data_IF_616914761009
#
_entry.id   IF_616914761009
#
_cell.length_a   1.000
_cell.length_b   1.000
_cell.length_c   1.000
_cell.angle_alpha   90.00
_cell.angle_beta   90.00
_cell.angle_gamma   90.00
#
_symmetry.space_group_name_H-M   'P 1'
#
loop_
_entity.id
_entity.type
_entity.pdbx_description
1 polymer ?
#
# COMPACT_ATOMS: atom_id res chain seq x y z
N UNK A 1 -37.60 -31.79 11.25
CA UNK A 1 -37.15 -30.74 10.37
C UNK A 1 -37.27 -29.20 10.82
N UNK A 2 -36.26 -28.93 10.93
CA UNK A 2 -35.83 -27.54 11.11
C UNK A 2 -35.25 -26.78 9.70
N UNK A 3 -35.31 -26.05 8.85
CA UNK A 3 -34.91 -25.31 7.72
C UNK A 3 -33.96 -24.48 8.28
N UNK A 4 -33.10 -25.16 7.96
CA UNK A 4 -31.62 -24.21 7.43
C UNK A 4 -31.50 -23.09 6.84
N UNK A 5 -31.64 -21.73 7.35
CA UNK A 5 -31.40 -20.61 6.54
C UNK A 5 -30.07 -20.53 6.02
N UNK A 6 -29.99 -20.88 4.84
CA UNK A 6 -28.70 -20.68 4.15
C UNK A 6 -28.49 -19.03 3.69
N UNK A 7 -27.36 -18.44 4.62
CA UNK A 7 -27.33 -17.45 4.45
C UNK A 7 -25.99 -17.25 3.64
N UNK A 8 -26.50 -16.87 2.29
CA UNK A 8 -25.74 -16.25 1.20
C UNK A 8 -24.57 -15.59 1.09
N UNK A 9 -23.61 -16.07 1.65
CA UNK A 9 -22.03 -14.91 2.06
C UNK A 9 -21.91 -14.81 0.81
N UNK A 10 -22.37 -13.35 0.15
CA UNK A 10 -21.96 -13.10 -1.10
C UNK A 10 -21.15 -12.01 -0.60
N UNK A 11 -19.66 -13.16 -0.93
CA UNK A 11 -18.50 -12.28 -1.20
C UNK A 11 -18.56 -11.28 -2.06
N UNK A 12 -18.47 -10.38 -2.16
CA UNK A 12 -18.22 -9.09 -3.24
C UNK A 12 -16.63 -8.99 -2.82
N UNK A 13 -15.80 -9.65 -3.25
CA UNK A 13 -14.49 -9.23 -3.63
C UNK A 13 -14.32 -8.25 -4.42
N UNK A 14 -13.98 -7.10 -3.83
CA UNK A 14 -13.91 -5.63 -4.49
C UNK A 14 -12.68 -5.06 -3.93
N UNK A 15 -11.41 -5.55 -3.97
CA UNK A 15 -10.03 -4.91 -3.97
C UNK A 15 -9.74 -3.62 -4.49
N UNK A 16 -10.48 -2.92 -4.45
CA UNK A 16 -9.95 -1.48 -5.35
C UNK A 16 -8.59 -0.97 -3.98
N UNK A 17 -7.51 -0.75 -4.90
CA UNK A 17 -6.43 0.12 -3.91
C UNK A 17 -6.73 1.37 -5.04
N UNK A 18 -6.62 2.86 -4.43
CA UNK A 18 -6.52 3.43 -4.56
C UNK A 18 -5.36 4.51 -3.95
N UNK A 19 -4.32 4.68 -4.30
CA UNK A 19 -2.57 4.90 -3.67
C UNK A 19 -3.27 6.27 -3.61
N UNK A 20 -1.84 6.72 -2.67
CA UNK A 20 -1.95 7.88 -2.00
C UNK A 20 -0.66 8.85 -2.27
N UNK A 21 0.25 9.48 -2.48
CA UNK A 21 1.22 10.29 -2.26
C UNK A 21 1.02 11.90 -1.87
N UNK A 22 2.24 12.68 -0.65
CA UNK A 22 2.52 13.77 0.02
C UNK A 22 3.55 13.60 -0.17
N UNK A 23 3.54 15.72 0.12
CA UNK A 23 4.38 16.60 -0.17
C UNK A 23 4.86 17.06 1.12
N UNK A 24 6.56 17.37 1.25
CA UNK A 24 6.90 18.34 2.46
C UNK A 24 7.20 19.94 1.49
N UNK A 25 7.47 20.83 2.08
CA UNK A 25 8.02 22.50 1.44
C UNK A 25 9.32 22.14 2.72
N UNK A 26 10.13 21.87 2.14
CA UNK A 26 11.96 22.56 3.20
C UNK A 26 11.95 24.27 2.36
N UNK A 27 12.20 24.47 3.73
CA UNK A 27 12.43 26.42 3.47
C UNK A 27 14.05 26.23 2.80
N UNK A 28 14.01 26.77 1.85
CA UNK A 28 15.53 27.26 1.25
C UNK A 28 15.13 28.38 0.04
N UNK A 29 15.55 29.50 0.79
CA UNK A 29 14.94 31.06 -0.13
C UNK A 29 14.70 31.07 -1.36
N UNK A 30 14.14 30.98 -2.10
CA UNK A 30 13.65 32.13 -3.35
C UNK A 30 12.72 31.53 -3.64
N UNK A 31 12.13 32.98 -3.91
CA UNK A 31 10.41 33.77 -4.08
C UNK A 31 10.57 33.30 -5.55
N UNK A 32 9.96 31.78 -5.41
CA UNK A 32 8.48 31.62 -6.96
C UNK A 32 7.32 31.52 -6.51
N UNK A 33 6.15 32.19 -7.48
CA UNK A 33 4.91 32.14 -7.24
C UNK A 33 4.61 30.68 -7.66
N UNK A 34 4.28 29.37 -6.90
CA UNK A 34 3.91 28.15 -7.13
C UNK A 34 3.30 27.63 -6.17
N UNK A 35 1.60 27.62 -6.20
CA UNK A 35 0.89 27.13 -5.21
C UNK A 35 0.97 26.41 -3.52
N UNK A 36 1.33 26.83 -2.52
CA UNK A 36 1.74 26.48 -1.60
C UNK A 36 0.99 25.52 -1.02
N UNK A 37 0.17 24.43 -1.53
CA UNK A 37 -1.23 23.66 -0.93
C UNK A 37 -0.47 22.08 -1.28
N UNK A 38 -0.53 21.57 -0.46
CA UNK A 38 0.14 20.03 -0.46
C UNK A 38 -1.47 19.30 -0.93
N UNK A 39 -0.47 18.91 -2.08
CA UNK A 39 -1.40 18.05 -3.07
C UNK A 39 -1.64 16.09 -2.59
N UNK A 40 -2.82 15.58 -2.67
CA UNK A 40 -2.65 14.29 -3.07
C UNK A 40 -2.52 13.80 -4.04
N UNK A 41 -2.07 12.94 -4.41
CA UNK A 41 -2.31 11.94 -5.79
C UNK A 41 -2.49 10.98 -5.14
N UNK A 42 -3.44 10.24 -6.32
CA UNK A 42 -4.33 9.39 -6.17
C UNK A 42 -4.12 8.42 -7.46
N UNK A 43 -4.81 7.63 -7.90
CA UNK A 43 -5.33 6.54 -8.80
C UNK A 43 -6.82 6.77 -8.97
N UNK A 44 -7.50 6.97 -9.89
CA UNK A 44 -8.60 6.91 -10.29
C UNK A 44 -9.40 6.10 -11.61
N UNK A 45 -10.46 5.31 -11.52
CA UNK A 45 -10.85 4.70 -12.60
C UNK A 45 -11.85 5.18 -13.32
N UNK A 46 -11.58 5.01 -14.29
CA UNK A 46 -12.32 5.62 -15.46
C UNK A 46 -13.05 4.70 -16.22
N UNK A 47 -12.63 3.83 -16.54
CA UNK A 47 -12.98 2.57 -17.56
C UNK A 47 -12.67 1.18 -16.74
N UNK A 48 -13.42 0.40 -17.27
CA UNK A 48 -12.67 -1.69 -17.09
C UNK A 48 -11.15 -1.14 -17.89
N UNK A 49 -10.92 -0.82 -18.78
CA UNK A 49 -9.56 -0.71 -19.49
C UNK A 49 -8.57 0.34 -19.01
N UNK A 50 -8.73 1.75 -18.52
CA UNK A 50 -8.19 2.77 -18.09
C UNK A 50 -8.57 3.21 -16.49
N UNK A 51 -6.93 3.64 -16.05
CA UNK A 51 -7.10 4.35 -15.02
C UNK A 51 -6.32 6.21 -14.94
N UNK A 52 -6.38 6.88 -13.95
CA UNK A 52 -6.15 8.01 -14.36
C UNK A 52 -5.32 8.20 -13.07
N UNK A 53 -3.92 8.67 -13.30
CA UNK A 53 -3.04 8.84 -12.22
C UNK A 53 -3.47 11.67 -11.99
N UNK A 54 -4.14 11.07 -10.94
CA UNK A 54 -4.83 12.15 -10.64
C UNK A 54 -4.10 12.91 -9.36
N UNK A 55 -4.25 14.35 -9.07
CA UNK A 55 -4.15 14.86 -8.04
C UNK A 55 -5.22 16.06 -7.69
N UNK A 56 -5.32 15.92 -6.34
CA UNK A 56 -5.84 17.18 -5.59
C UNK A 56 -5.65 17.94 -4.72
N UNK A 57 -6.06 18.62 -4.16
CA UNK A 57 -5.20 19.63 -2.73
C UNK A 57 -6.08 19.05 -1.58
N UNK A 58 -5.01 19.35 -0.79
CA UNK A 58 -5.63 18.78 0.70
C UNK A 58 -6.61 19.19 1.20
N UNK A 59 -7.63 20.75 0.57
CA UNK A 59 -8.20 21.44 0.69
C UNK A 59 -9.49 21.07 -0.51
N UNK A 60 -9.49 19.69 -0.95
CA UNK A 60 -10.59 19.43 -1.71
C UNK A 60 -10.49 20.04 -3.26
N UNK A 61 -10.07 21.08 -3.43
CA UNK A 61 -9.78 21.61 -4.77
C UNK A 61 -8.42 21.64 -5.97
N UNK A 62 -8.93 21.80 -6.85
CA UNK A 62 -8.31 21.76 -7.96
C UNK A 62 -7.23 20.60 -8.32
N UNK A 63 -8.04 19.64 -8.42
CA UNK A 63 -8.21 18.10 -9.26
C UNK A 63 -7.71 18.43 -10.39
N UNK A 64 -6.97 17.81 -11.15
CA UNK A 64 -6.05 17.52 -11.90
C UNK A 64 -5.70 16.38 -12.50
N UNK A 65 -5.46 15.65 -13.17
CA UNK A 65 -5.57 15.00 -14.31
C UNK A 65 -4.15 14.63 -14.40
N UNK A 66 -3.04 14.21 -14.53
CA UNK A 66 -1.73 13.63 -14.77
C UNK A 66 -1.75 12.79 -16.36
N UNK A 67 -2.36 11.68 -16.01
CA UNK A 67 -1.90 10.68 -17.19
C UNK A 67 -3.01 10.03 -16.79
N UNK A 68 -3.62 9.55 -18.00
CA UNK A 68 -4.26 8.51 -18.23
C UNK A 68 -3.65 6.77 -18.65
N UNK A 69 -3.80 6.01 -18.18
CA UNK A 69 -3.10 4.83 -18.10
C UNK A 69 -4.47 3.56 -18.81
N UNK A 70 -4.16 3.07 -19.98
CA UNK A 70 -4.91 2.02 -20.41
C UNK A 70 -4.41 0.66 -19.54
N UNK A 71 -5.48 -0.01 -18.55
CA UNK A 71 -4.79 -1.10 -17.39
C UNK A 71 -4.86 -2.42 -18.57
N UNK A 72 -5.28 -2.63 -19.73
CA UNK A 72 -5.19 -3.80 -20.27
C UNK A 72 -5.43 -5.05 -19.44
N UNK A 73 -4.49 -6.11 -19.25
CA UNK A 73 -4.81 -7.40 -18.25
C UNK A 73 -4.39 -7.28 -17.17
N UNK A 74 -3.85 -5.34 -16.80
CA UNK A 74 -3.47 -5.68 -15.49
C UNK A 74 -4.47 -5.18 -14.38
N UNK A 75 -4.70 -6.07 -13.39
CA UNK A 75 -5.29 -6.32 -12.48
C UNK A 75 -5.56 -5.68 -11.85
N UNK A 76 -4.38 -4.93 -10.83
CA UNK A 76 -4.65 -4.00 -9.64
C UNK A 76 -3.35 -3.13 -9.85
N UNK A 77 -2.81 -1.94 -9.13
CA UNK A 77 -1.73 -1.17 -8.75
C UNK A 77 -1.76 -0.93 -7.72
N UNK A 78 -0.79 -1.15 -6.59
CA UNK A 78 -0.75 -1.10 -5.44
C UNK A 78 0.52 0.02 -5.24
N UNK A 79 0.00 1.30 -4.79
CA UNK A 79 1.24 2.14 -5.10
C UNK A 79 1.72 2.89 -3.62
N UNK A 80 2.69 2.37 -2.78
CA UNK A 80 2.97 2.58 -1.55
C UNK A 80 4.34 3.41 -1.79
N UNK A 81 4.55 4.66 -1.21
CA UNK A 81 5.71 4.99 -1.40
C UNK A 81 6.33 5.95 -0.06
N UNK A 82 7.67 6.18 0.05
CA UNK A 82 8.70 6.82 1.49
C UNK A 82 8.52 7.90 1.74
N UNK A 83 7.09 8.54 1.55
CA UNK A 83 7.09 10.26 1.47
C UNK A 83 7.51 10.49 0.51
N UNK A 84 7.84 9.64 -1.13
CA UNK A 84 8.10 10.53 -1.88
C UNK A 84 7.21 11.74 -1.94
N UNK A 85 7.17 12.95 -2.95
CA UNK A 85 6.87 14.10 -2.59
C UNK A 85 6.20 13.86 -4.00
N UNK A 86 4.49 14.69 -4.21
CA UNK A 86 3.79 14.74 -5.59
C UNK A 86 4.69 15.12 -6.46
N UNK A 87 5.34 16.63 -6.19
CA UNK A 87 6.09 17.14 -6.95
C UNK A 87 6.93 16.55 -8.03
N UNK A 88 7.54 15.45 -6.74
CA UNK A 88 9.03 14.98 -8.21
C UNK A 88 7.82 13.93 -8.77
N UNK A 89 7.27 13.34 -8.41
CA UNK A 89 6.11 12.20 -9.40
C UNK A 89 5.80 13.27 -10.35
N UNK A 90 5.26 14.32 -10.27
CA UNK A 90 5.01 14.83 -11.32
C UNK A 90 6.30 15.47 -12.54
N UNK A 91 7.19 15.79 -11.65
CA UNK A 91 8.22 16.36 -12.61
C UNK A 91 9.18 14.95 -12.97
N UNK A 92 9.14 14.21 -13.15
CA UNK A 92 9.41 12.78 -13.45
C UNK A 92 8.46 11.55 -14.19
N UNK A 93 7.65 12.04 -14.17
CA UNK A 93 6.23 11.10 -14.93
C UNK A 93 6.43 10.35 -16.07
N UNK A 94 7.11 10.68 -17.26
CA UNK A 94 7.96 10.19 -17.82
C UNK A 94 8.97 9.26 -17.72
N UNK A 95 9.32 9.22 -16.80
CA UNK A 95 10.06 8.36 -16.27
C UNK A 95 9.51 7.02 -15.41
N UNK A 96 8.27 7.68 -14.98
CA UNK A 96 7.71 6.51 -14.38
C UNK A 96 6.64 6.13 -15.16
N UNK A 97 6.24 6.15 -16.28
CA UNK A 97 5.02 5.67 -16.90
C UNK A 97 4.94 4.43 -16.65
N UNK A 98 6.08 4.03 -17.36
CA UNK A 98 6.12 2.05 -17.41
C UNK A 98 5.84 1.74 -16.14
N UNK A 99 6.34 2.21 -14.79
CA UNK A 99 6.43 1.42 -13.70
C UNK A 99 4.28 1.68 -13.49
N UNK A 100 3.77 2.74 -13.55
CA UNK A 100 2.54 2.68 -13.69
C UNK A 100 1.45 1.65 -14.59
N UNK A 101 1.99 1.10 -15.44
CA UNK A 101 1.69 -0.20 -16.32
C UNK A 101 1.56 -1.11 -15.34
N UNK A 102 2.24 -1.73 -14.63
CA UNK A 102 2.61 -2.50 -13.47
C UNK A 102 2.06 -3.45 -12.22
N UNK A 103 1.26 -4.55 -12.11
CA UNK A 103 0.72 -4.82 -11.62
C UNK A 103 0.77 -5.00 -9.81
N UNK A 104 2.49 -4.98 -9.46
CA UNK A 104 2.51 -4.21 -8.22
C UNK A 104 3.68 -2.60 -8.64
N UNK A 105 3.44 -1.97 -8.29
CA UNK A 105 5.12 -0.90 -8.35
C UNK A 105 5.14 0.01 -7.00
N UNK A 106 5.77 0.07 -6.63
CA UNK A 106 5.82 1.22 -5.57
C UNK A 106 6.92 2.22 -5.92
N UNK A 107 6.96 3.57 -5.33
CA UNK A 107 7.90 4.72 -5.26
C UNK A 107 8.50 4.90 -4.11
N UNK A 108 9.96 5.35 -4.54
CA UNK A 108 10.81 6.31 -4.12
C UNK A 108 11.44 7.49 -4.54
N UNK A 109 11.74 7.98 -3.81
CA UNK A 109 12.34 9.74 -4.21
C UNK A 109 13.31 9.59 -5.33
N UNK A 110 13.91 8.50 -5.57
CA UNK A 110 15.04 8.09 -6.64
C UNK A 110 14.87 6.77 -7.70
N UNK A 111 13.77 6.32 -6.99
CA UNK A 111 13.48 4.88 -6.90
C UNK A 111 12.49 4.61 -7.78
N UNK A 112 12.20 3.35 -8.18
CA UNK A 112 11.07 2.76 -8.41
C UNK A 112 10.87 1.34 -8.64
N UNK A 113 9.88 0.29 -7.63
CA UNK A 113 10.60 -1.12 -7.83
C UNK A 113 8.87 -1.44 -8.74
N UNK A 114 8.93 -2.25 -9.06
CA UNK A 114 7.56 -3.33 -10.14
C UNK A 114 7.75 -4.38 -10.00
N UNK A 115 6.75 -5.41 -10.69
CA UNK A 115 6.71 -6.93 -10.95
C UNK A 115 6.34 -6.30 -12.30
N UNK A 116 6.65 -7.85 -13.08
CA UNK A 116 6.20 -8.20 -14.31
C UNK A 116 5.52 -9.24 -14.30
N UNK A 117 4.01 -8.76 -14.46
CA UNK A 117 2.84 -9.85 -14.53
C UNK A 117 3.11 -11.22 -15.74
N UNK A 118 2.73 -12.62 -15.42
CA UNK A 118 2.44 -13.65 -15.89
C UNK A 118 2.19 -13.36 -17.16
N UNK A 119 2.48 -13.70 -18.56
CA UNK A 119 1.17 -13.61 -19.91
C UNK A 119 0.37 -14.37 -19.52
N UNK A 120 -1.07 -14.20 -20.45
CA UNK A 120 -1.95 -15.01 -20.06
C UNK A 120 -1.15 -16.72 -20.88
N UNK A 121 -0.42 -16.40 -21.64
CA UNK A 121 -0.29 -17.94 -22.77
C UNK A 121 1.18 -18.69 -21.53
N UNK A 122 1.31 -18.16 -20.43
CA UNK A 122 2.17 -18.88 -19.35
C UNK A 122 0.86 -19.33 -18.16
N UNK A 123 -0.33 -19.02 -18.07
CA UNK A 123 -1.09 -19.50 -17.30
C UNK A 123 -1.87 -20.61 -17.23
N UNK A 124 -1.50 -21.19 -18.85
CA UNK A 124 -2.04 -22.48 -18.86
C UNK A 124 -0.98 -23.99 -18.48
N UNK A 125 -0.08 -23.55 -17.37
CA UNK A 125 0.97 -24.37 -16.72
C UNK A 125 0.62 -24.39 -15.47
N UNK A 126 -0.13 -23.43 -15.21
CA UNK A 126 -0.07 -23.09 -13.31
C UNK A 126 -1.19 -24.55 -12.90
N UNK A 127 -0.90 -25.94 -11.99
CA UNK A 127 -2.01 -26.40 -12.12
C UNK A 127 -2.40 -25.32 -10.56
N UNK A 128 -4.04 -24.88 -10.76
CA UNK A 128 -4.52 -24.38 -9.59
C UNK A 128 -4.96 -22.92 -10.14
N UNK A 129 -5.28 -22.62 -10.93
CA UNK A 129 -6.10 -21.59 -11.24
C UNK A 129 -6.80 -20.50 -10.22
N UNK A 130 -6.12 -20.02 -9.17
CA UNK A 130 -6.68 -18.73 -8.27
C UNK A 130 -5.53 -17.98 -7.85
N UNK A 131 -6.21 -16.76 -8.54
CA UNK A 131 -5.60 -15.90 -8.07
C UNK A 131 -5.98 -15.10 -6.92
N UNK A 132 -5.17 -15.52 -5.96
CA UNK A 132 -6.11 -14.90 -4.86
C UNK A 132 -5.91 -13.09 -5.08
N UNK A 133 -7.07 -12.27 -4.17
CA UNK A 133 -6.99 -11.14 -4.21
C UNK A 133 -5.75 -10.30 -3.53
N UNK A 134 -5.04 -9.45 -4.08
CA UNK A 134 -3.92 -8.72 -3.39
C UNK A 134 -2.43 -9.39 -3.61
N UNK A 135 -2.50 -10.34 -4.77
CA UNK A 135 -1.08 -10.72 -4.46
C UNK A 135 -1.10 -12.57 -5.56
N UNK A 136 0.06 -12.10 -6.41
CA UNK A 136 0.15 -13.22 -7.39
C UNK A 136 1.79 -13.71 -7.74
N UNK A 137 1.86 -14.44 -8.94
CA UNK A 137 3.25 -14.92 -9.35
C UNK A 137 3.89 -14.08 -10.46
N UNK A 138 4.78 -14.01 -10.26
CA UNK A 138 5.58 -12.37 -10.90
C UNK A 138 6.93 -13.21 -11.91
N UNK A 139 7.06 -12.88 -13.49
CA UNK A 139 7.89 -13.76 -14.06
C UNK A 139 9.24 -13.00 -13.45
N UNK A 140 9.25 -11.55 -12.95
CA UNK A 140 10.27 -10.83 -12.42
C UNK A 140 10.10 -9.55 -11.25
N UNK A 141 10.82 -9.40 -10.16
CA UNK A 141 10.76 -8.48 -9.62
C UNK A 141 11.95 -7.26 -9.93
N UNK A 142 11.93 -5.76 -10.32
CA UNK A 142 12.96 -4.90 -10.47
C UNK A 142 12.67 -4.12 -9.69
N UNK A 143 14.08 -3.60 -9.28
CA UNK A 143 13.64 -2.18 -8.68
C UNK A 143 15.00 -1.07 -9.83
N UNK A 144 14.49 -0.19 -9.98
CA UNK A 144 15.19 0.72 -10.30
C UNK A 144 15.73 2.17 -9.78
N UNK A 145 16.84 2.71 -10.34
CA UNK A 145 16.81 4.13 -10.09
C UNK A 145 16.71 4.86 -11.08
N UNK A 146 15.79 6.11 -10.37
CA UNK A 146 15.42 6.91 -11.85
C UNK A 146 16.74 8.05 -12.23
N UNK A 147 17.81 8.65 -11.16
CA UNK A 147 18.66 9.49 -11.53
C UNK A 147 20.08 8.69 -12.55
N UNK A 148 19.82 7.30 -12.37
CA UNK A 148 21.27 6.31 -13.07
C UNK A 148 20.48 5.57 -14.49
N UNK A 149 18.88 5.63 -14.25
CA UNK A 149 18.38 4.41 -15.12
C UNK A 149 19.35 3.16 -15.01
N UNK A 150 19.89 2.81 -14.17
CA UNK A 150 19.97 1.41 -13.72
C UNK A 150 18.95 0.83 -12.79
N UNK A 151 18.81 -0.74 -13.57
CA UNK A 151 17.86 -1.28 -13.08
C UNK A 151 18.81 -2.86 -12.71
N UNK A 152 17.67 -3.31 -11.20
CA UNK A 152 18.14 -4.58 -11.05
C UNK A 152 16.83 -5.41 -10.70
N UNK A 153 17.18 -6.73 -11.21
CA UNK A 153 16.10 -7.98 -11.17
C UNK A 153 16.40 -8.38 -10.07
N UNK A 154 15.55 -8.08 -8.38
CA UNK A 154 15.40 -8.54 -7.55
C UNK A 154 15.31 -10.05 -6.74
N UNK A 155 14.48 -10.56 -7.38
CA UNK A 155 13.67 -11.77 -7.18
C UNK A 155 14.81 -13.03 -7.85
N UNK A 156 15.65 -13.01 -8.65
CA UNK A 156 16.39 -13.91 -8.55
C UNK A 156 17.57 -14.11 -7.41
N UNK A 157 18.24 -13.31 -6.92
CA UNK A 157 19.09 -13.60 -5.95
C UNK A 157 17.73 -14.61 -4.91
N UNK A 158 16.28 -15.10 -4.87
CA UNK A 158 15.99 -15.76 -3.63
C UNK A 158 15.71 -16.62 -4.13
N UNK A 159 15.75 -17.42 -5.11
CA UNK A 159 15.68 -18.86 -5.98
C UNK A 159 16.28 -19.67 -5.49
N UNK A 160 17.38 -19.67 -4.41
CA UNK A 160 17.80 -20.74 -3.19
C UNK A 160 17.87 -20.26 -1.85
N UNK A 161 17.23 -18.82 -1.43
CA UNK A 161 17.02 -18.87 -0.18
C UNK A 161 15.69 -18.95 0.39
N UNK A 162 14.47 -18.63 -0.68
CA UNK A 162 13.16 -18.87 -0.34
C UNK A 162 12.93 -20.61 -0.26
N UNK A 163 11.66 -21.09 -0.05
CA UNK A 163 11.33 -22.12 -0.28
C UNK A 163 10.64 -22.62 -1.56
N UNK A 164 10.59 -23.59 -1.85
CA UNK A 164 10.40 -23.94 -3.38
C UNK A 164 8.56 -23.59 -3.45
N UNK A 165 7.95 -23.99 -2.60
CA UNK A 165 6.59 -23.33 -2.55
C UNK A 165 5.99 -21.95 -3.10
N UNK A 166 7.03 -20.71 -2.74
CA UNK A 166 6.56 -20.12 -3.21
C UNK A 166 6.83 -19.43 -4.77
N UNK A 167 7.81 -20.58 -5.21
CA UNK A 167 7.79 -20.39 -6.84
C UNK A 167 6.21 -21.63 -7.94
N UNK A 168 6.35 -20.66 -9.00
CA UNK A 168 5.61 -21.55 -9.71
C UNK A 168 6.48 -22.49 -10.60
N UNK A 169 6.16 -23.82 -11.29
CA UNK A 169 6.75 -24.35 -12.13
C UNK A 169 7.91 -23.99 -12.70
N UNK A 170 7.23 -22.86 -13.80
CA UNK A 170 8.37 -21.82 -14.49
C UNK A 170 9.29 -20.43 -13.92
N UNK A 171 9.19 -21.12 -12.71
CA UNK A 171 10.10 -19.84 -11.56
C UNK A 171 9.54 -18.53 -11.03
N UNK A 172 8.60 -18.00 -11.61
CA UNK A 172 8.04 -17.01 -11.52
C UNK A 172 7.43 -17.28 -9.60
N UNK A 173 7.94 -15.83 -8.93
CA UNK A 173 7.49 -15.92 -7.38
C UNK A 173 6.50 -15.21 -7.39
N UNK A 174 5.60 -16.02 -5.92
CA UNK A 174 4.47 -15.30 -5.34
C UNK A 174 5.01 -14.13 -4.38
N UNK A 175 4.48 -12.73 -4.71
CA UNK A 175 4.34 -11.70 -4.21
C UNK A 175 3.13 -11.26 -3.80
N UNK A 176 3.19 -10.75 -2.05
CA UNK A 176 1.94 -10.01 -1.71
C UNK A 176 1.49 -8.62 -1.54
N UNK A 177 3.06 -8.25 -1.34
CA UNK A 177 3.28 -6.42 -1.41
C UNK A 177 4.54 -6.25 -1.77
N UNK A 178 4.76 -5.35 -2.62
CA UNK A 178 6.02 -4.20 -2.26
C UNK A 178 5.69 -3.07 -1.53
N UNK A 179 6.48 -2.60 -0.71
CA UNK A 179 6.41 -1.46 0.03
C UNK A 179 8.70 -1.22 0.28
N UNK A 180 8.23 0.28 -0.12
CA UNK A 180 9.79 1.13 0.62
C UNK A 180 9.80 1.26 2.45
N UNK A 181 10.82 1.39 3.29
CA UNK A 181 10.76 1.69 4.33
C UNK A 181 10.56 3.59 4.10
N UNK A 182 9.78 3.75 5.24
CA UNK A 182 9.32 5.34 4.98
C UNK A 182 10.93 6.08 4.82
N UNK A 183 12.15 5.65 5.68
CA UNK A 183 13.10 6.31 5.71
C UNK A 183 14.37 6.04 4.00
N UNK A 184 13.23 5.46 3.23
CA UNK A 184 13.95 4.92 1.53
C UNK A 184 14.86 3.89 1.68
N UNK A 185 15.28 3.89 2.85
CA UNK A 185 16.72 3.01 3.07
C UNK A 185 16.84 0.99 2.54
N UNK A 186 15.39 1.20 2.56
CA UNK A 186 15.41 -0.44 2.21
C UNK A 186 13.47 -1.07 1.00
N UNK A 187 13.72 -1.28 0.76
CA UNK A 187 12.93 -2.07 -0.42
C UNK A 187 12.04 -3.95 0.39
N UNK A 188 11.23 -4.02 1.20
CA UNK A 188 10.18 -5.01 1.22
C UNK A 188 9.59 -5.93 0.39
N UNK A 189 9.84 -6.46 -0.25
CA UNK A 189 9.51 -7.93 -0.93
C UNK A 189 8.61 -9.36 0.24
N UNK A 190 7.21 -8.83 -0.19
CA UNK A 190 6.74 -9.59 1.20
C UNK A 190 5.95 -11.23 -0.07
N UNK A 191 6.16 -11.91 0.89
CA UNK A 191 5.90 -13.82 -0.37
C UNK A 191 5.35 -14.58 0.81
N UNK A 192 4.28 -14.53 1.19
CA UNK A 192 3.26 -15.15 2.49
C UNK A 192 3.82 -15.08 3.75
N UNK A 193 4.26 -15.29 4.32
CA UNK A 193 4.79 -15.64 5.81
C UNK A 193 6.44 -14.71 5.15
N UNK A 194 6.80 -14.93 4.45
CA UNK A 194 8.75 -14.09 4.05
C UNK A 194 8.42 -12.97 3.75
N UNK A 195 9.39 -12.15 4.14
CA UNK A 195 9.99 -10.90 4.09
C UNK A 195 11.30 -10.55 3.17
N UNK A 196 11.16 -10.68 2.43
CA UNK A 196 12.76 -9.95 2.02
C UNK A 196 13.24 -8.43 1.79
N UNK A 197 14.65 -8.68 2.18
CA UNK A 197 14.66 -6.97 2.46
C UNK A 197 16.01 -7.21 1.22
N UNK A 198 15.81 -5.56 1.04
CA UNK A 198 16.72 -4.81 -0.27
C UNK A 198 17.19 -3.99 0.14
N UNK A 199 18.34 -3.53 0.24
CA UNK A 199 19.31 -2.12 0.35
C UNK A 199 18.80 -1.14 -0.71
N UNK A 200 18.52 -0.32 -0.86
CA UNK A 200 18.43 0.78 -2.14
C UNK A 200 19.22 1.34 -2.21
N UNK A 201 20.45 1.74 -1.30
CA UNK A 201 21.73 2.42 -1.40
C UNK A 201 22.18 1.19 -2.42
N UNK A 202 22.68 0.33 -1.95
CA UNK A 202 23.37 -0.48 -2.69
C UNK A 202 22.88 -1.54 -3.87
N UNK A 203 21.39 -1.38 -3.53
CA UNK A 203 20.45 -2.08 -5.01
C UNK A 203 20.80 -3.60 -4.66
N UNK A 204 20.68 -4.45 -3.58
CA UNK A 204 21.06 -6.07 -3.40
C UNK A 204 20.04 -6.29 -2.44
N UNK A 205 19.97 -7.91 -2.56
CA UNK A 205 19.35 -8.29 -1.31
C UNK A 205 20.49 -8.32 0.02
N UNK A 206 19.49 -7.98 1.03
CA UNK A 206 20.33 -7.95 2.49
C UNK A 206 20.25 -9.13 3.76
N UNK A 207 18.53 -9.58 3.62
CA UNK A 207 18.28 -10.70 4.25
C UNK A 207 16.91 -11.20 4.20
N UNK A 208 16.61 -11.94 4.75
CA UNK A 208 14.88 -12.48 4.76
C UNK A 208 14.23 -12.77 6.53
N UNK A 209 13.42 -12.68 6.85
CA UNK A 209 12.72 -12.95 8.07
C UNK A 209 11.14 -13.98 7.36
N UNK A 210 11.46 -14.63 8.38
CA UNK A 210 10.18 -15.44 7.94
C UNK A 210 9.03 -15.55 9.76
N UNK A 211 7.99 -15.12 9.44
CA UNK A 211 7.18 -14.54 9.90
C UNK A 211 5.87 -15.38 9.96
N UNK A 212 5.38 -15.91 11.11
CA UNK A 212 4.50 -16.55 11.18
C UNK A 212 3.00 -15.76 11.55
N UNK A 213 2.29 -15.11 9.89
CA UNK A 213 1.43 -14.21 9.95
C UNK A 213 0.36 -14.95 8.97
N UNK A 214 0.74 -15.76 7.96
CA UNK A 214 -0.15 -15.88 7.04
C UNK A 214 0.29 -15.27 5.99
N UNK A 215 0.04 -13.90 5.70
CA UNK A 215 0.58 -13.23 4.60
C UNK A 215 0.44 -11.41 4.92
N UNK A 216 1.68 -11.10 4.85
CA UNK A 216 1.97 -9.63 5.27
C UNK A 216 1.91 -8.67 3.50
N UNK A 217 0.94 -7.37 4.23
CA UNK A 217 1.00 -6.34 3.40
C UNK A 217 1.40 -5.09 3.94
N UNK A 218 1.61 -3.99 3.56
CA UNK A 218 2.01 -2.64 3.95
C UNK A 218 3.24 -2.67 4.74
N UNK A 219 4.33 -3.26 4.54
CA UNK A 219 5.30 -3.18 5.46
C UNK A 219 6.14 -1.87 5.84
N UNK A 220 6.48 -1.06 6.76
CA UNK A 220 7.04 -0.33 7.03
C UNK A 220 8.16 -0.60 8.84
N UNK A 221 9.12 0.37 8.37
CA UNK A 221 9.80 0.37 9.52
C UNK A 221 10.89 1.63 10.35
N UNK A 222 10.69 1.44 11.44
CA UNK A 222 10.94 2.65 12.04
C UNK A 222 11.95 2.11 13.13
N UNK A 223 13.39 3.16 13.23
CA UNK A 223 14.17 2.10 14.03
C UNK A 223 14.66 0.65 13.69
N UNK A 224 14.36 -0.47 14.73
CA UNK A 224 14.87 -1.59 15.10
C UNK A 224 13.47 -2.18 14.90
N UNK A 225 12.49 -1.82 14.59
CA UNK A 225 10.88 -2.51 14.11
C UNK A 225 10.63 -2.29 12.75
N UNK A 226 10.13 -3.71 12.41
CA UNK A 226 9.21 -3.45 11.48
C UNK A 226 7.55 -3.78 11.87
N UNK A 227 6.73 -2.88 11.63
CA UNK A 227 5.23 -2.62 11.12
C UNK A 227 4.80 -3.33 9.63
N UNK A 228 3.70 -4.18 10.12
CA UNK A 228 2.85 -4.51 9.02
C UNK A 228 1.71 -5.17 9.25
N UNK A 229 0.93 -5.24 8.16
CA UNK A 229 -0.48 -5.86 8.24
C UNK A 229 -0.57 -7.19 7.77
N UNK A 230 -0.90 -8.23 8.63
CA UNK A 230 -0.64 -9.61 8.52
C UNK A 230 -2.14 -10.48 9.11
N UNK A 231 -2.36 -11.25 7.94
CA UNK A 231 -3.36 -12.72 8.23
C UNK A 231 -3.90 -13.22 6.71
N UNK A 232 -4.51 -14.48 7.20
CA UNK A 232 -4.69 -14.81 5.83
C UNK A 232 -6.43 -14.22 5.36
N UNK A 233 -7.65 -13.76 5.75
CA UNK A 233 -8.58 -13.48 5.46
C UNK A 233 -8.81 -12.29 6.30
N UNK A 234 -8.25 -11.51 7.25
CA UNK A 234 -8.06 -10.20 8.24
C UNK A 234 -6.60 -10.15 8.53
N UNK A 235 -6.70 -8.70 8.91
CA UNK A 235 -5.21 -8.01 9.08
C UNK A 235 -5.29 -7.59 10.12
N UNK A 236 -4.46 -8.39 10.99
CA UNK A 236 -4.51 -7.54 12.58
C UNK A 236 -2.53 -6.71 12.02
N UNK A 237 -2.70 -5.49 12.80
CA UNK A 237 -1.54 -4.77 12.51
C UNK A 237 -0.10 -5.45 13.80
N UNK A 238 0.88 -5.47 13.22
CA UNK A 238 1.89 -6.00 13.71
C UNK A 238 3.19 -5.51 14.22
N UNK A 239 3.58 -5.48 15.00
CA UNK A 239 4.98 -5.10 15.48
C UNK A 239 5.95 -6.27 15.52
N UNK A 240 7.11 -6.22 15.02
CA UNK A 240 8.40 -7.06 14.92
C UNK A 240 9.43 -6.62 15.19
N UNK A 241 10.02 -7.27 16.35
CA UNK A 241 11.79 -6.37 16.78
C UNK A 241 12.47 -7.51 16.04
N UNK A 242 13.01 -6.64 15.12
CA UNK A 242 14.33 -7.41 13.81
C UNK A 242 15.26 -8.01 15.01
N UNK A 243 15.73 -7.15 16.10
CA UNK A 243 16.72 -7.70 16.75
C UNK A 243 16.28 -8.82 17.79
N UNK A 244 15.33 -9.10 18.37
CA UNK A 244 15.22 -10.23 19.57
C UNK A 244 13.94 -11.36 18.57
N UNK A 245 13.98 -10.88 17.25
CA UNK A 245 12.81 -11.49 16.44
C UNK A 245 11.25 -12.20 17.05
N UNK A 246 11.28 -11.09 17.72
CA UNK A 246 9.85 -11.64 18.19
C UNK A 246 9.01 -10.67 18.24
N UNK A 247 7.93 -11.33 17.17
CA UNK A 247 6.48 -11.02 16.95
C UNK A 247 5.35 -10.07 17.95
N UNK A 248 4.70 -9.21 17.69
CA UNK A 248 3.80 -8.53 18.80
C UNK A 248 2.60 -8.53 17.82
N UNK A 249 1.57 -8.38 18.18
CA UNK A 249 0.04 -7.79 17.63
C UNK A 249 -0.36 -6.72 18.50
N UNK A 250 -0.60 -5.20 18.00
CA UNK A 250 -0.85 -4.04 18.15
C UNK A 250 -2.39 -4.37 18.05
N UNK A 251 -3.25 -4.72 17.13
CA UNK A 251 -4.48 -4.89 16.91
C UNK A 251 -4.97 -6.44 16.97
N UNK A 252 -6.12 -6.23 17.63
CA UNK A 252 -6.80 -7.92 17.97
C UNK A 252 -8.38 -7.72 17.07
N UNK A 253 -8.53 -7.57 15.46
CA UNK A 253 -9.42 -7.35 14.70
C UNK A 253 -9.76 -8.16 13.51
N UNK A 254 -10.71 -8.43 13.01
CA UNK A 254 -10.75 -9.07 11.45
C UNK A 254 -10.07 -8.34 10.50
N UNK A 255 -10.46 -6.70 11.01
CA UNK A 255 -9.42 -6.02 9.59
C UNK A 255 -9.18 -5.11 10.25
N UNK A 256 -8.06 -4.42 9.82
CA UNK A 256 -6.73 -3.53 10.02
C UNK A 256 -6.08 -2.91 9.49
N UNK A 257 -5.79 -1.71 9.25
CA UNK A 257 -4.85 -0.80 8.68
C UNK A 257 -4.10 -0.03 9.45
N UNK A 258 -2.99 0.73 8.81
CA UNK A 258 -2.46 1.49 9.19
C UNK A 258 -1.30 2.54 8.57
N UNK A 259 -0.78 3.16 9.19
CA UNK A 259 0.46 4.07 8.71
C UNK A 259 0.80 4.70 9.56
N UNK A 260 2.34 5.44 9.21
CA UNK A 260 3.14 5.92 10.57
C UNK A 260 3.37 7.13 9.85
N UNK A 261 3.18 7.89 11.02
CA UNK A 261 3.04 9.43 10.55
C UNK A 261 5.02 9.68 10.18
N UNK A 262 4.62 10.68 9.25
CA UNK A 262 5.53 11.59 8.74
C UNK A 262 7.06 11.96 9.34
N UNK A 263 6.87 12.14 10.80
CA UNK A 263 7.90 12.50 12.06
C UNK A 263 8.23 11.73 12.43
N UNK A 264 8.16 10.21 12.24
CA UNK A 264 8.25 8.99 13.23
C UNK A 264 7.97 8.98 14.20
N UNK A 265 6.73 9.82 14.91
CA UNK A 265 6.73 9.59 15.97
C UNK A 265 5.61 8.74 16.59
N UNK A 266 4.56 8.21 15.72
CA UNK A 266 3.53 7.91 15.95
C UNK A 266 2.87 6.39 15.03
N UNK A 267 2.92 5.37 15.23
CA UNK A 267 1.68 4.57 14.64
C UNK A 267 0.46 4.69 14.44
N UNK A 268 -0.44 5.35 13.67
CA UNK A 268 -1.76 5.21 13.52
C UNK A 268 -2.40 4.18 12.80
N UNK A 269 -3.36 3.43 13.42
CA UNK A 269 -3.95 2.45 13.27
C UNK A 269 -5.64 2.60 13.00
N UNK A 270 -6.56 1.70 12.43
CA UNK A 270 -8.17 1.55 12.06
C UNK A 270 -8.15 0.17 12.37
N UNK A 271 -9.06 -0.12 13.66
CA UNK A 271 -9.42 -1.52 13.70
C UNK A 271 -10.91 -1.67 13.28
N UNK A 272 -11.52 -2.44 12.95
CA UNK A 272 -12.88 -2.91 12.98
C UNK A 272 -13.08 -4.18 13.42
N UNK A 273 -13.59 -4.06 14.17
CA UNK A 273 -14.36 -4.85 14.99
C UNK A 273 -15.93 -6.21 14.41
N UNK A 274 -16.02 -7.57 14.84
CA UNK A 274 -16.60 -7.88 14.49
C UNK A 274 -18.70 -7.23 13.98
N UNK A 275 -18.22 -6.52 15.48
CA UNK A 275 -19.50 -5.86 15.69
C UNK A 275 -20.43 -5.03 14.81
N UNK A 276 -18.90 -4.14 13.97
CA UNK A 276 -18.99 -3.15 12.93
C UNK A 276 -18.28 -2.07 13.62
N UNK A 277 -17.69 -2.00 14.90
CA UNK A 277 -17.88 -1.04 15.47
C UNK A 277 -15.89 -0.84 14.95
N UNK A 278 -15.32 0.69 14.53
CA UNK A 278 -13.70 0.93 14.67
C UNK A 278 -13.40 1.87 15.65
N UNK A 279 -12.07 1.57 16.09
CA UNK A 279 -11.38 2.27 16.77
C UNK A 279 -10.32 2.95 16.15
N UNK A 280 -9.84 4.20 16.50
CA UNK A 280 -8.59 4.85 15.98
C UNK A 280 -7.81 4.28 16.66
N UNK A 281 -6.76 3.33 16.88
CA UNK A 281 -5.88 3.81 17.81
C UNK A 281 -4.35 4.53 16.50
N UNK A 282 -3.58 4.84 18.20
CA UNK A 282 -2.10 5.83 17.81
C UNK A 282 -1.46 5.44 18.77
N UNK A 283 -0.46 4.76 18.74
CA UNK A 283 0.65 4.26 19.41
C UNK A 283 1.99 5.36 18.80
N UNK A 284 2.33 5.73 20.30
CA UNK A 284 3.86 6.29 20.20
C UNK A 284 5.03 5.59 20.04
N UNK A 285 5.89 6.31 19.42
CA UNK A 285 6.75 4.83 18.83
C UNK A 285 7.89 5.21 19.75
N UNK A 286 7.92 6.20 20.87
CA UNK A 286 9.32 6.32 21.10
C UNK A 286 8.96 5.98 23.09
N UNK A 287 8.07 5.93 23.84
CA UNK A 287 7.70 5.28 24.47
C UNK A 287 6.08 4.54 24.80
N UNK A 288 5.88 3.91 23.47
CA UNK A 288 5.29 2.67 23.64
C UNK A 288 4.22 3.08 23.95
N UNK A 289 3.30 4.12 24.19
CA UNK A 289 2.03 3.99 24.65
C UNK A 289 1.18 4.40 23.16
N UNK A 290 -0.08 3.30 23.97
CA UNK A 290 -1.25 2.97 23.25
C UNK A 290 -2.23 3.81 23.38
N UNK A 291 -2.92 4.64 22.85
CA UNK A 291 -4.27 5.09 22.97
C UNK A 291 -5.13 5.03 21.45
N UNK A 292 -6.56 4.48 22.61
CA UNK A 292 -7.43 3.73 21.33
C UNK A 292 -8.81 4.81 21.44
N UNK A 293 -9.68 5.01 20.94
CA UNK A 293 -10.39 5.88 20.50
C UNK A 293 -11.80 5.54 20.12
N UNK A 294 -12.95 5.65 20.32
CA UNK A 294 -14.09 5.37 19.79
C UNK A 294 -14.30 5.99 18.61
N UNK A 295 -14.31 4.73 17.26
CA UNK A 295 -14.05 5.73 16.08
C UNK A 295 -14.93 5.12 14.69
N UNK A 296 -16.92 5.33 15.34
CA UNK A 296 -17.60 4.73 14.67
C UNK A 296 -17.83 4.36 13.01
N UNK A 297 -17.65 6.01 12.63
CA UNK A 297 -16.76 6.19 11.09
C UNK A 297 -16.53 4.91 10.02
N UNK A 298 -15.29 4.46 10.71
CA UNK A 298 -14.63 3.48 10.13
C UNK A 298 -13.47 3.96 9.05
N UNK A 299 -13.32 3.19 7.96
CA UNK A 299 -12.12 3.32 7.03
C UNK A 299 -10.79 2.81 6.77
N UNK A 300 -10.38 3.02 5.75
CA UNK A 300 -9.02 2.27 5.47
C UNK A 300 -8.06 3.30 5.27
N UNK A 301 -6.69 3.12 6.24
CA UNK A 301 -6.29 4.43 5.89
C UNK A 301 -5.13 3.91 4.62
N UNK A 302 -4.72 4.82 3.92
CA UNK A 302 -4.56 5.30 3.12
C UNK A 302 -3.28 6.05 2.48
N UNK A 303 -2.77 6.78 3.87
CA UNK A 303 -1.52 7.33 4.24
C UNK A 303 -1.89 8.72 5.03
N UNK A 304 -0.86 9.30 5.31
CA UNK A 304 -0.40 10.24 5.92
C UNK A 304 -0.10 12.18 4.99
N UNK A 305 -0.64 12.83 5.26
CA UNK A 305 -0.37 14.14 4.80
C UNK A 305 1.60 14.20 5.53
N UNK A 306 2.55 15.02 5.21
CA UNK A 306 3.53 15.29 5.60
C UNK A 306 3.63 16.32 6.99
N UNK A 307 2.74 16.70 6.92
CA UNK A 307 2.07 17.53 8.60
C UNK A 307 2.02 16.56 9.61
N UNK A 308 2.42 15.37 9.28
CA UNK A 308 1.71 13.94 10.36
C UNK A 308 0.61 14.78 11.24
N UNK A 309 -0.63 15.51 11.16
CA UNK A 309 -1.16 15.66 11.79
C UNK A 309 -2.94 15.36 10.67
N UNK A 310 -2.69 15.08 9.48
CA UNK A 310 -3.79 15.10 8.59
C UNK A 310 -3.30 13.33 8.23
N UNK A 311 -4.61 12.52 8.46
CA UNK A 311 -4.52 10.89 7.82
C UNK A 311 -5.29 11.29 6.92
N UNK A 312 -5.36 10.88 5.78
CA UNK A 312 -5.82 9.99 4.34
C UNK A 312 -6.66 8.90 4.93
N UNK A 313 -8.45 8.65 4.52
CA UNK A 313 -9.22 7.55 4.47
C UNK A 313 -9.98 7.50 3.22
N UNK A 314 -9.88 6.18 3.09
CA UNK A 314 -10.44 5.77 2.29
C UNK A 314 -12.19 4.90 2.90
N UNK A 315 -13.30 5.03 2.12
CA UNK A 315 -14.12 4.67 2.53
C UNK A 315 -14.88 4.33 0.92
N UNK A 316 -15.67 2.85 1.67
CA UNK A 316 -15.94 2.16 0.33
C UNK A 316 -17.47 2.12 0.61
N UNK A 317 -18.65 2.51 -0.18
CA UNK A 317 -19.93 2.79 0.07
C UNK A 317 -20.68 1.68 -1.11
N UNK A 318 -21.19 0.49 -0.55
CA UNK A 318 -21.53 -0.42 -1.41
C UNK A 318 -22.92 -0.02 -1.92
N UNK A 319 -23.63 0.61 -3.12
CA UNK A 319 -24.62 1.40 -3.56
C UNK A 319 -25.56 0.12 -4.17
N UNK A 320 -25.34 -1.01 -5.02
CA UNK A 320 -25.20 -1.89 -5.33
C UNK A 320 -24.29 -3.71 -5.50
N UNK A 321 -24.61 -4.66 -6.20
CA UNK A 321 -23.89 -5.51 -6.74
C UNK A 321 -22.75 -5.10 -7.62
N UNK A 322 -23.10 -4.08 -8.50
CA UNK A 322 -22.14 -3.84 -9.36
C UNK A 322 -21.88 -2.39 -9.24
N UNK A 323 -21.94 -1.50 -8.01
CA UNK A 323 -21.42 -0.25 -7.59
C UNK A 323 -21.41 0.13 -6.49
N UNK A 324 -20.18 0.07 -6.25
CA UNK A 324 -19.82 0.95 -5.32
C UNK A 324 -19.09 2.34 -5.12
N UNK A 325 -19.12 3.31 -4.32
CA UNK A 325 -18.50 4.29 -4.77
C UNK A 325 -17.39 4.51 -3.27
N UNK A 326 -16.63 5.27 -4.15
CA UNK A 326 -15.52 5.68 -3.16
C UNK A 326 -15.30 6.99 -2.97
N UNK A 327 -15.46 7.29 -1.61
CA UNK A 327 -15.05 8.78 -0.93
C UNK A 327 -13.75 8.91 -0.13
N UNK A 328 -12.89 9.74 -0.35
CA UNK A 328 -11.75 9.85 0.14
C UNK A 328 -11.79 11.35 1.38
N UNK A 329 -11.49 11.19 2.77
CA UNK A 329 -11.60 12.18 3.46
C UNK A 329 -10.32 12.16 4.34
N UNK A 330 -9.95 13.63 4.75
CA UNK A 330 -8.86 13.81 5.30
C UNK A 330 -9.57 13.94 6.61
N UNK A 331 -8.81 13.03 7.75
CA UNK A 331 -8.91 13.39 9.41
C UNK A 331 -7.67 14.53 9.80
N UNK A 332 -8.01 14.81 10.78
CA UNK A 332 -7.49 15.55 11.69
C UNK A 332 -6.98 15.24 13.02
N UNK A 333 -5.61 14.36 13.27
CA UNK A 333 -5.85 13.45 14.24
C UNK A 333 -6.27 14.29 15.69
N UNK A 334 -5.73 15.66 15.65
CA UNK A 334 -5.82 16.47 16.94
C UNK A 334 -7.58 16.84 17.30
N UNK A 335 -8.08 17.13 16.27
CA UNK A 335 -9.57 17.48 16.53
C UNK A 335 -10.96 16.01 16.16
N UNK A 336 -10.06 14.97 15.54
CA UNK A 336 -11.12 13.84 15.09
C UNK A 336 -12.04 14.32 13.79
N UNK A 337 -12.16 15.68 13.71
CA UNK A 337 -12.68 16.76 12.31
C UNK A 337 -12.31 15.71 11.08
N UNK A 338 -13.52 15.27 10.05
CA UNK A 338 -13.01 15.05 9.11
C UNK A 338 -13.28 16.12 7.84
N UNK A 339 -12.70 16.05 6.81
CA UNK A 339 -13.17 16.64 5.65
C UNK A 339 -13.39 15.99 4.52
N UNK A 340 -14.71 15.61 3.61
CA UNK A 340 -14.33 14.80 2.93
C UNK A 340 -13.77 15.57 1.48
N UNK A 341 -12.81 15.10 0.74
CA UNK A 341 -12.00 15.68 -0.15
C UNK A 341 -12.26 15.25 -1.66
N UNK A 342 -12.73 13.84 -1.59
CA UNK A 342 -13.01 13.69 -3.21
C UNK A 342 -14.42 12.55 -3.17
N UNK A 343 -14.68 12.35 -4.36
CA UNK A 343 -15.73 11.01 -4.45
C UNK A 343 -15.84 10.58 -5.68
N UNK A 344 -15.97 9.28 -6.13
CA UNK A 344 -16.24 8.83 -7.26
C UNK A 344 -17.23 7.27 -7.20
N UNK A 345 -17.89 7.62 -8.04
CA UNK A 345 -18.07 6.14 -8.63
C UNK A 345 -17.79 5.30 -9.46
N UNK A 346 -17.66 3.72 -8.37
CA UNK A 346 -17.22 2.65 -9.16
C UNK A 346 -17.58 1.49 -9.52
N UNK A 347 -17.65 1.17 -10.61
CA UNK A 347 -18.72 0.02 -11.41
C UNK A 347 -18.12 -1.41 -11.23
#
# INVERSE_FOLDING_TARGET
MKKYLSIVLIIAVSTFIVCFFLYKATHSGRISHESNTSEILFTSDVSDDAFEVCTIGINGKNLKELLTINKGNLCHTDVNTDQTTVDYIKNNLDRFKDAFTRQLCVFSKNLYAYSTPIEESDIKTSAEGKGVSGGGYYKGVFLCNVETNKTVQIDRDLTHRLPSSLFSQDGSLFVSSLSFSHDGKFLFLCSLNYLSIFSTEQMKFTGIFHIDVGRMRNVDRVLNNLYFAGGTDASNVFEFDIEKEELKPLTNSPESTFSVTPDDKNLVFIETHLDGKSDLGILNLENGTLKRIDYPKGGEIAGFVSDSKHLILKRYHVISVNFSKLDIYLLDLNTLKEQKIYAEYVE
#
